data_IF_293305073897
#
_entry.id   IF_293305073897
#
_cell.length_a   1.000
_cell.length_b   1.000
_cell.length_c   1.000
_cell.angle_alpha   90.00
_cell.angle_beta   90.00
_cell.angle_gamma   90.00
#
_symmetry.space_group_name_H-M   'P 1'
#
loop_
_entity.id
_entity.type
_entity.pdbx_description
1 polymer ?
#
# COMPACT_ATOMS: atom_id res chain seq x y z
N UNK A 1 11.60 0.12 11.71
CA UNK A 1 12.33 0.46 9.91
C UNK A 1 11.76 1.14 9.13
N UNK A 2 12.24 2.06 8.68
CA UNK A 2 11.50 3.69 7.75
C UNK A 2 11.39 2.51 6.39
N UNK A 3 10.26 3.39 5.54
CA UNK A 3 9.79 2.93 4.83
C UNK A 3 10.14 4.06 3.43
N UNK A 4 10.27 3.62 2.29
CA UNK A 4 10.44 4.40 1.27
C UNK A 4 9.63 3.91 0.08
N UNK A 5 9.13 4.72 -0.75
CA UNK A 5 8.02 4.47 -1.49
C UNK A 5 8.73 4.66 -3.00
N UNK A 6 8.11 3.26 -3.66
CA UNK A 6 8.73 3.52 -5.27
C UNK A 6 7.91 4.90 -5.88
N UNK A 7 8.96 5.56 -6.78
CA UNK A 7 8.11 6.67 -7.16
C UNK A 7 6.35 6.59 -7.95
N UNK A 8 6.25 5.87 -8.17
CA UNK A 8 5.04 5.18 -8.76
C UNK A 8 3.85 5.04 -7.72
N UNK A 9 3.92 4.73 -6.31
CA UNK A 9 3.13 5.04 -5.60
C UNK A 9 1.89 6.26 -5.46
N UNK A 10 2.85 6.89 -5.32
CA UNK A 10 2.16 8.36 -5.30
C UNK A 10 0.96 8.75 -6.48
N UNK A 11 0.95 8.29 -8.01
CA UNK A 11 0.41 7.66 -8.62
C UNK A 11 -1.44 6.76 -8.38
N UNK A 12 -0.78 5.88 -7.56
CA UNK A 12 -1.48 4.87 -7.03
C UNK A 12 -2.27 5.57 -6.20
N UNK A 13 -2.09 6.36 -5.06
CA UNK A 13 -2.56 7.16 -4.37
C UNK A 13 -3.72 8.53 -4.78
N UNK A 14 -3.45 8.89 -5.49
CA UNK A 14 -3.78 10.04 -6.28
C UNK A 14 -5.21 9.43 -6.85
N UNK A 15 -5.27 8.47 -7.64
CA UNK A 15 -6.03 7.56 -8.27
C UNK A 15 -7.04 7.00 -7.28
N UNK A 16 -6.83 6.97 -6.15
CA UNK A 16 -7.46 6.25 -5.09
C UNK A 16 -8.03 7.35 -4.35
N UNK A 17 -7.42 8.12 -4.13
CA UNK A 17 -7.90 9.51 -3.33
C UNK A 17 -8.79 10.30 -4.08
N UNK A 18 -8.77 10.50 -5.32
CA UNK A 18 -9.98 11.31 -6.19
C UNK A 18 -10.86 10.74 -6.19
N UNK A 19 -10.62 9.26 -6.66
CA UNK A 19 -12.51 8.69 -5.96
C UNK A 19 -13.30 8.43 -4.95
N UNK A 20 -12.56 8.62 -4.06
CA UNK A 20 -13.25 8.70 -2.55
C UNK A 20 -13.61 10.32 -2.35
N UNK A 21 -12.80 10.85 -3.08
CA UNK A 21 -13.34 12.59 -2.75
C UNK A 21 -14.49 13.12 -3.27
N UNK A 22 -14.67 12.38 -4.53
CA UNK A 22 -15.95 12.57 -5.60
C UNK A 22 -17.00 12.51 -4.47
N UNK A 23 -16.94 11.13 -3.99
CA UNK A 23 -17.80 10.98 -2.66
C UNK A 23 -18.03 11.62 -1.75
N UNK A 24 -16.87 12.05 -0.80
CA UNK A 24 -16.56 13.18 0.23
C UNK A 24 -15.45 13.40 0.57
N UNK A 25 -14.89 14.48 1.16
CA UNK A 25 -13.94 14.74 1.11
C UNK A 25 -13.26 14.26 2.49
N UNK A 26 -14.45 13.77 3.80
CA UNK A 26 -13.99 13.14 4.78
C UNK A 26 -14.18 11.46 4.72
N UNK A 27 -14.46 10.85 3.38
CA UNK A 27 -13.87 9.78 3.32
C UNK A 27 -12.76 9.14 2.69
N UNK A 28 -12.55 10.47 1.52
CA UNK A 28 -10.58 10.32 1.49
C UNK A 28 -9.66 10.50 2.62
N UNK A 29 -9.92 11.21 3.81
CA UNK A 29 -9.34 11.72 4.70
C UNK A 29 -9.44 10.50 5.50
N UNK A 30 -10.33 9.27 6.00
CA UNK A 30 -10.50 8.14 6.26
C UNK A 30 -9.76 7.25 5.06
N UNK A 31 -9.73 7.43 4.39
CA UNK A 31 -8.83 6.08 3.67
C UNK A 31 -7.36 6.58 3.66
N UNK A 32 -6.96 8.11 3.95
CA UNK A 32 -5.33 8.33 3.43
C UNK A 32 -5.06 8.46 5.12
N UNK A 33 -6.01 8.11 6.18
CA UNK A 33 -5.61 8.18 7.59
C UNK A 33 -5.37 6.55 7.83
N UNK A 34 -5.87 5.70 7.43
CA UNK A 34 -5.65 4.05 7.43
C UNK A 34 -4.72 3.41 6.64
N UNK A 35 -4.23 4.14 5.68
CA UNK A 35 -3.09 3.74 4.93
C UNK A 35 -1.91 3.87 5.42
N UNK A 36 -1.91 5.10 6.50
CA UNK A 36 -0.85 5.49 7.50
C UNK A 36 -0.29 4.66 8.33
N UNK A 37 -1.90 4.59 9.10
CA UNK A 37 -1.37 3.29 10.21
C UNK A 37 -1.05 1.90 9.69
N UNK A 38 -1.66 1.95 8.61
CA UNK A 38 -0.61 0.63 7.93
C UNK A 38 0.41 0.36 7.58
N UNK A 39 1.48 1.93 7.33
CA UNK A 39 2.40 2.18 6.72
C UNK A 39 3.14 1.78 7.94
N UNK A 40 2.22 2.92 9.82
CA UNK A 40 3.12 2.77 10.63
C UNK A 40 3.03 1.06 11.07
N UNK A 41 2.21 0.10 10.95
CA UNK A 41 2.26 -0.88 11.49
C UNK A 41 3.57 -2.06 10.78
N UNK A 42 3.55 -1.85 9.92
CA UNK A 42 4.51 -2.46 8.77
C UNK A 42 5.95 -2.09 9.77
N UNK A 43 6.24 -0.83 9.41
CA UNK A 43 7.54 -0.24 10.26
C UNK A 43 7.85 -1.12 11.23
N UNK A 44 6.44 -0.92 12.35
CA UNK A 44 6.58 -1.58 13.64
C UNK A 44 7.17 -2.77 13.56
N UNK A 45 6.45 -3.47 12.99
CA UNK A 45 6.93 -4.98 12.59
C UNK A 45 6.74 -5.80 11.27
N UNK A 46 7.61 -5.57 10.07
CA UNK A 46 8.19 -5.62 8.72
C UNK A 46 7.96 -7.11 8.71
N UNK A 47 7.95 -8.23 9.28
CA UNK A 47 7.97 -9.23 9.23
C UNK A 47 6.76 -10.36 10.10
N UNK A 48 5.69 -9.18 10.01
CA UNK A 48 4.64 -9.82 10.72
C UNK A 48 3.78 -10.32 9.73
N UNK A 49 3.62 -9.64 8.49
CA UNK A 49 2.34 -9.79 8.00
C UNK A 49 2.92 -11.15 6.88
N UNK A 50 2.17 -11.71 5.96
CA UNK A 50 2.36 -12.57 5.25
C UNK A 50 2.36 -11.99 4.14
N UNK A 51 3.07 -13.30 2.91
CA UNK A 51 3.42 -12.93 1.85
C UNK A 51 2.15 -13.10 0.68
N UNK A 52 2.22 -12.37 -0.26
CA UNK A 52 1.53 -12.67 -1.44
C UNK A 52 1.78 -13.44 -1.99
N UNK A 53 0.86 -13.93 -3.56
CA UNK A 53 1.03 -14.34 -4.51
C UNK A 53 2.59 -14.29 -5.27
N UNK A 54 2.46 -12.85 -5.21
CA UNK A 54 4.15 -11.81 -5.67
C UNK A 54 5.17 -12.53 -5.32
N UNK A 55 5.11 -12.67 -4.38
CA UNK A 55 6.49 -12.92 -3.02
C UNK A 55 6.70 -11.80 -2.16
N UNK A 56 5.94 -10.51 -2.69
CA UNK A 56 6.07 -9.47 -1.92
C UNK A 56 5.26 -9.53 -0.25
N UNK A 57 5.46 -9.15 0.97
CA UNK A 57 4.73 -9.07 1.84
C UNK A 57 3.53 -8.10 1.65
N UNK A 58 2.03 -8.17 2.11
CA UNK A 58 1.11 -7.98 1.63
C UNK A 58 0.36 -7.20 3.75
N UNK A 59 -0.31 -5.67 3.05
CA UNK A 59 -0.62 -5.11 4.06
C UNK A 59 -1.96 -4.81 3.59
N UNK A 60 -3.01 -5.64 4.24
CA UNK A 60 -4.87 -5.32 3.86
C UNK A 60 -4.81 -4.11 4.26
N UNK A 61 -5.71 -2.97 4.11
CA UNK A 61 -6.60 -2.04 4.90
C UNK A 61 -8.19 -2.55 5.38
N UNK A 62 -8.45 -2.54 6.67
CA UNK A 62 -9.55 -2.94 7.18
C UNK A 62 -10.79 -2.92 6.83
N UNK A 63 -10.83 -1.12 6.33
CA UNK A 63 -12.00 -0.76 6.05
C UNK A 63 -12.35 -0.20 5.03
N UNK A 64 -11.61 -0.63 3.79
CA UNK A 64 -10.95 -0.04 2.41
C UNK A 64 -10.69 -1.57 1.55
N UNK A 65 -11.22 -1.53 0.81
CA UNK A 65 -10.36 -2.72 -0.31
C UNK A 65 -9.24 -2.55 -0.95
N UNK A 66 -8.28 -2.44 -0.31
CA UNK A 66 -7.19 -2.06 -1.10
C UNK A 66 -6.05 -2.78 0.24
N UNK A 67 -4.98 -2.78 -0.96
CA UNK A 67 -4.07 -3.42 0.50
C UNK A 67 -2.47 -2.53 -0.65
N UNK A 68 -1.68 -2.53 0.77
CA UNK A 68 -0.07 -2.72 -0.09
C UNK A 68 0.85 -3.73 -0.30
N UNK A 69 2.01 -3.28 -1.36
CA UNK A 69 2.67 -4.59 -1.24
C UNK A 69 3.98 -4.13 -1.24
N UNK A 70 5.11 -4.84 -0.18
CA UNK A 70 6.31 -4.40 0.27
C UNK A 70 7.01 -5.18 0.15
N UNK A 71 8.56 -5.30 0.59
CA UNK A 71 9.86 -5.97 0.48
C UNK A 71 10.66 -5.00 1.81
N UNK A 72 11.57 -6.24 1.90
CA UNK A 72 12.81 -5.53 3.08
C UNK A 72 13.83 -5.37 2.17
N UNK A 73 14.75 -4.67 2.28
CA UNK A 73 15.67 -4.14 1.78
C UNK A 73 16.56 -3.24 1.88
N UNK A 74 18.21 -3.82 2.41
CA UNK A 74 19.01 -2.80 3.38
C UNK A 74 18.62 -2.64 4.65
N UNK A 75 17.69 -3.08 5.54
CA UNK A 75 17.27 -2.91 6.45
C UNK A 75 15.72 -1.61 6.56
N UNK A 76 15.14 -1.76 5.22
CA UNK A 76 14.39 -0.63 4.69
C UNK A 76 13.27 -1.18 3.91
N UNK A 77 11.87 -0.77 4.48
CA UNK A 77 10.63 -1.28 3.79
C UNK A 77 10.29 -0.70 2.37
N UNK A 78 10.51 -1.35 1.79
CA UNK A 78 9.96 -0.60 -0.10
C UNK A 78 8.65 -1.53 0.16
N UNK A 79 7.86 -0.03 -0.31
CA UNK A 79 6.81 0.13 -0.84
C UNK A 79 6.75 0.24 -2.21
N UNK A 80 6.12 -0.79 -3.40
CA UNK A 80 6.31 -1.22 -4.27
C UNK A 80 4.68 -0.73 -4.95
N UNK A 81 3.44 -0.95 -4.36
CA UNK A 81 2.22 -0.76 -5.06
C UNK A 81 1.51 -0.52 -3.55
N UNK A 82 0.01 0.22 -4.50
CA UNK A 82 -1.03 0.03 -3.39
C UNK A 82 -1.89 -0.05 -4.57
N UNK A 83 -2.89 -0.52 -4.13
CA UNK A 83 -3.71 -1.49 -5.15
C UNK A 83 -4.99 -2.00 -4.73
N UNK A 84 -6.45 -1.40 -5.66
CA UNK A 84 -7.44 -2.54 -4.99
C UNK A 84 -7.27 -4.16 -4.94
N UNK A 85 -8.24 -4.28 -3.81
CA UNK A 85 -8.09 -6.14 -3.51
C UNK A 85 -8.47 -7.28 -5.08
N UNK A 86 -9.39 -6.46 -6.25
CA UNK A 86 -9.78 -6.63 -6.88
C UNK A 86 -8.88 -6.79 -8.50
N UNK A 87 -7.80 -5.62 -8.06
CA UNK A 87 -7.41 -5.43 -9.43
C UNK A 87 -6.53 -6.47 -9.97
N UNK A 88 -5.97 -6.39 -10.72
CA UNK A 88 -4.72 -7.30 -11.55
C UNK A 88 -3.72 -7.58 -10.91
N UNK A 89 -3.98 -8.60 -10.55
CA UNK A 89 -2.59 -9.23 -9.77
C UNK A 89 -1.31 -8.71 -9.50
N UNK A 90 -0.90 -8.73 -11.57
CA UNK A 90 0.08 -8.41 -12.15
C UNK A 90 0.56 -6.77 -12.01
N UNK A 91 -0.53 -6.05 -11.39
CA UNK A 91 -0.52 -4.49 -11.45
C UNK A 91 0.87 -3.90 -10.54
N UNK A 92 1.27 -3.08 -10.66
CA UNK A 92 2.59 -2.65 -9.84
C UNK A 92 3.81 -3.84 -9.96
N UNK A 93 3.60 -4.98 -10.32
CA UNK A 93 4.91 -6.01 -10.23
C UNK A 93 5.58 -5.30 -11.10
N UNK A 94 5.79 -5.18 -11.71
CA UNK A 94 6.81 -4.46 -13.16
C UNK A 94 8.25 -3.38 -12.73
N UNK A 95 7.49 -2.71 -11.06
CA UNK A 95 8.30 -1.84 -10.41
C UNK A 95 8.86 -2.40 -9.77
N UNK A 96 8.92 -3.44 -9.24
CA UNK A 96 9.69 -4.43 -8.26
C UNK A 96 10.82 -5.44 -9.15
N UNK A 97 11.94 -5.23 -9.19
CA UNK A 97 13.10 -5.60 -9.76
C UNK A 97 13.11 -7.27 -9.57
#
# INVERSE_FOLDING_TARGET
MDARFHRRVQADLNEILAKYRDVSDELKDDFFAEFRIGIEKVCANPRFFHFDASGLRRCNLERFPYHFLYDIRDSRIRIWVVRHDHRNPRFGLRRFP
#
